data_IF_540909940580
#
_entry.id   IF_540909940580
#
_cell.length_a   1.000
_cell.length_b   1.000
_cell.length_c   1.000
_cell.angle_alpha   90.00
_cell.angle_beta   90.00
_cell.angle_gamma   90.00
#
_symmetry.space_group_name_H-M   'P 1'
#
loop_
_entity.id
_entity.type
_entity.pdbx_description
1 polymer ?
#
# COMPACT_ATOMS: atom_id res chain seq x y z
N UNK A 1 9.78 -10.67 -29.40
CA UNK A 1 9.11 -9.90 -28.59
C UNK A 1 10.06 -9.13 -27.50
N UNK A 2 10.78 -8.52 -27.54
CA UNK A 2 11.71 -8.12 -26.31
C UNK A 2 10.90 -8.05 -25.04
N UNK A 3 10.67 -8.76 -23.96
CA UNK A 3 10.26 -8.18 -22.95
C UNK A 3 10.30 -6.73 -22.17
N UNK A 4 11.29 -6.15 -22.85
CA UNK A 4 11.61 -4.42 -22.00
C UNK A 4 10.63 -3.61 -22.57
N UNK A 5 9.89 -3.94 -23.73
CA UNK A 5 9.30 -3.58 -24.83
C UNK A 5 7.60 -3.03 -23.98
N UNK A 6 7.21 -3.81 -22.85
CA UNK A 6 6.10 -4.30 -22.29
C UNK A 6 5.91 -3.25 -21.69
N UNK A 7 4.71 -2.77 -21.33
CA UNK A 7 4.05 -1.59 -20.22
C UNK A 7 3.62 -2.69 -19.15
N UNK A 8 4.44 -2.10 -18.23
CA UNK A 8 3.98 -2.28 -16.82
C UNK A 8 3.36 -1.84 -15.78
N UNK A 9 1.85 -2.37 -15.23
CA UNK A 9 1.61 -2.01 -14.26
C UNK A 9 1.71 -2.43 -13.04
N UNK A 10 2.48 -1.79 -11.49
CA UNK A 10 2.23 -2.39 -10.52
C UNK A 10 1.21 -1.96 -9.67
N UNK A 11 0.51 -2.73 -8.78
CA UNK A 11 -0.68 -2.97 -8.28
C UNK A 11 0.13 -3.35 -6.54
N UNK A 12 -0.67 -2.08 -5.54
CA UNK A 12 -0.14 -2.21 -3.95
C UNK A 12 -1.68 -2.74 -3.97
N UNK A 13 -0.96 -4.01 -3.50
CA UNK A 13 -2.82 -4.90 -2.35
C UNK A 13 -2.26 -4.88 -0.79
N UNK A 14 -1.54 -3.82 -0.47
CA UNK A 14 -1.21 -3.20 1.02
C UNK A 14 -2.29 -2.28 1.45
N UNK A 15 -1.89 -1.72 3.01
CA UNK A 15 -2.91 -0.88 3.66
C UNK A 15 -2.81 0.89 2.68
N UNK A 16 -3.82 1.51 2.78
CA UNK A 16 -4.05 2.58 2.13
C UNK A 16 -3.70 3.73 2.85
N UNK A 17 -2.89 3.74 4.34
CA UNK A 17 -1.64 4.54 4.87
C UNK A 17 -0.32 4.14 4.98
N UNK A 18 0.00 2.60 4.28
CA UNK A 18 0.89 2.14 4.10
C UNK A 18 1.37 2.82 2.33
N UNK A 19 0.39 2.93 1.53
CA UNK A 19 0.37 2.92 0.02
C UNK A 19 0.68 4.64 0.44
N UNK A 20 -0.36 5.32 1.20
CA UNK A 20 0.22 6.90 1.16
C UNK A 20 1.68 7.22 1.40
N UNK A 21 2.09 6.44 2.44
CA UNK A 21 3.57 6.83 2.87
C UNK A 21 4.45 6.24 2.29
N UNK A 22 4.70 5.14 2.10
CA UNK A 22 5.44 4.47 1.64
C UNK A 22 5.07 2.89 -0.05
N UNK A 23 5.90 3.53 -0.71
CA UNK A 23 4.69 2.50 -2.42
C UNK A 23 6.43 2.40 -2.78
N UNK A 24 5.73 1.39 -4.22
CA UNK A 24 6.51 1.53 -5.20
C UNK A 24 6.31 2.39 -6.10
N UNK A 25 6.95 3.39 -6.51
CA UNK A 25 6.76 4.32 -7.52
C UNK A 25 6.14 4.17 -8.75
N UNK A 26 4.76 5.41 -8.63
CA UNK A 26 3.71 4.91 -10.08
C UNK A 26 3.02 3.34 -9.84
N UNK A 27 3.11 3.01 -8.46
CA UNK A 27 2.17 1.97 -8.30
C UNK A 27 0.51 2.02 -7.72
N UNK A 28 -0.49 1.30 -8.41
CA UNK A 28 -1.81 2.04 -7.98
C UNK A 28 -2.22 1.38 -7.18
N UNK A 29 -2.75 1.59 -5.90
CA UNK A 29 -3.88 0.64 -4.57
C UNK A 29 -4.73 0.51 -5.19
N UNK A 30 -5.11 -0.71 -5.22
CA UNK A 30 -5.88 -1.68 -4.61
C UNK A 30 -7.06 -1.35 -3.24
N UNK A 31 -7.64 -0.62 -2.84
CA UNK A 31 -8.08 -0.54 -1.42
C UNK A 31 -9.23 -2.10 -1.37
N UNK A 32 -8.51 -3.34 -1.34
CA UNK A 32 -9.73 -4.45 -1.01
C UNK A 32 -9.37 -5.23 0.49
N UNK A 33 -8.45 -4.42 1.42
CA UNK A 33 -8.09 -4.80 2.35
C UNK A 33 -8.98 -5.82 3.44
N UNK A 34 -10.31 -5.26 3.54
CA UNK A 34 -11.55 -5.27 4.14
C UNK A 34 -12.82 -5.95 3.15
N UNK A 35 -13.23 -6.81 4.11
CA UNK A 35 -14.29 -8.26 3.73
C UNK A 35 -15.27 -7.37 2.58
N UNK A 36 -15.66 -5.95 2.82
CA UNK A 36 -16.43 -5.58 2.08
C UNK A 36 -16.39 -5.19 1.01
N UNK A 37 -15.13 -4.34 0.36
CA UNK A 37 -14.36 -4.12 -0.52
C UNK A 37 -14.30 -5.37 -0.83
N UNK A 38 -13.21 -6.70 -0.76
CA UNK A 38 -13.30 -7.60 -1.77
C UNK A 38 -15.16 -8.00 -2.28
N UNK A 39 -15.79 -8.14 -1.49
CA UNK A 39 -17.42 -8.33 -1.62
C UNK A 39 -17.55 -7.60 -2.83
N UNK A 40 -17.40 -6.22 -3.12
CA UNK A 40 -17.57 -5.07 -4.11
C UNK A 40 -17.24 -5.43 -5.30
N UNK A 41 -15.67 -5.68 -5.13
CA UNK A 41 -14.66 -5.81 -6.21
C UNK A 41 -15.41 -7.10 -7.27
N UNK A 42 -15.82 -8.14 -6.02
CA UNK A 42 -16.55 -9.31 -6.63
C UNK A 42 -17.49 -9.40 -7.49
N UNK A 43 -18.30 -8.53 -6.95
CA UNK A 43 -19.73 -8.63 -7.18
C UNK A 43 -19.96 -7.26 -8.61
N UNK A 44 -19.08 -6.31 -8.45
CA UNK A 44 -19.13 -5.41 -9.80
C UNK A 44 -18.31 -5.58 -10.77
N UNK A 45 -17.00 -6.37 -10.25
CA UNK A 45 -16.49 -6.88 -11.51
C UNK A 45 -15.27 -5.53 -11.10
N UNK A 46 -13.99 -6.14 -12.16
CA UNK A 46 -12.89 -4.95 -12.19
C UNK A 46 -13.55 -3.40 -12.55
N UNK A 47 -14.31 -3.70 -13.44
CA UNK A 47 -14.10 -2.08 -14.81
C UNK A 47 -15.29 -1.63 -13.77
N UNK A 48 -16.17 -1.91 -12.87
CA UNK A 48 -16.59 -0.93 -11.95
C UNK A 48 -16.18 -0.29 -10.58
N UNK A 49 -15.21 -1.29 -10.58
CA UNK A 49 -14.27 -1.18 -9.01
C UNK A 49 -13.30 0.03 -9.42
N UNK A 50 -12.79 0.17 -10.94
CA UNK A 50 -11.54 1.02 -10.51
C UNK A 50 -11.85 2.12 -11.18
N UNK A 51 -11.40 3.40 -11.23
CA UNK A 51 -11.71 4.81 -11.49
C UNK A 51 -11.03 4.60 -13.52
N UNK A 52 -11.03 5.67 -14.16
CA UNK A 52 -11.17 5.84 -15.77
C UNK A 52 -9.46 5.78 -15.95
N UNK A 53 -8.77 6.25 -14.66
CA UNK A 53 -7.48 6.42 -14.83
C UNK A 53 -6.66 5.14 -14.67
N UNK A 54 -7.00 4.55 -13.64
CA UNK A 54 -6.65 3.17 -13.63
C UNK A 54 -6.61 1.74 -14.12
N UNK A 55 -8.11 1.98 -14.95
CA UNK A 55 -8.60 0.89 -15.82
C UNK A 55 -8.06 1.20 -17.35
N UNK A 56 -7.79 2.44 -17.98
CA UNK A 56 -6.56 2.53 -18.90
C UNK A 56 -5.35 2.01 -18.50
N UNK A 57 -4.80 2.13 -17.51
CA UNK A 57 -3.86 1.86 -17.12
C UNK A 57 -3.25 0.20 -16.92
N UNK A 58 -5.01 -0.66 -16.58
CA UNK A 58 -5.15 -1.86 -16.39
C UNK A 58 -4.84 -2.35 -17.88
N UNK A 59 -5.93 -1.73 -19.28
CA UNK A 59 -6.03 -2.45 -20.43
C UNK A 59 -4.74 -1.94 -21.24
N UNK A 60 -4.01 -1.00 -20.89
CA UNK A 60 -3.03 -0.47 -21.44
C UNK A 60 -1.17 -1.85 -21.42
N UNK A 61 -1.97 -2.06 -20.19
CA UNK A 61 -0.31 -2.79 -19.70
C UNK A 61 -0.48 -4.46 -19.71
N UNK A 62 0.35 -5.08 -20.63
CA UNK A 62 0.10 -6.67 -20.19
C UNK A 62 0.87 -7.69 -19.12
N UNK A 63 1.42 -6.99 -18.52
CA UNK A 63 2.37 -7.52 -17.19
C UNK A 63 1.50 -6.26 -16.28
N UNK A 64 1.32 -7.32 -15.18
CA UNK A 64 0.70 -6.70 -13.93
C UNK A 64 1.65 -7.71 -12.60
N UNK A 65 2.55 -6.97 -12.04
CA UNK A 65 2.95 -7.18 -10.67
C UNK A 65 1.99 -7.16 -9.66
N UNK A 66 1.54 -7.69 -8.97
CA UNK A 66 1.27 -7.77 -6.92
C UNK A 66 2.18 -7.33 -6.50
N UNK A 67 1.91 -6.70 -5.53
CA UNK A 67 3.03 -7.02 -3.98
C UNK A 67 1.64 -6.05 -2.61
N UNK A 68 1.96 -6.99 -1.59
CA UNK A 68 1.76 -6.65 -0.58
C UNK A 68 2.91 -6.31 1.17
N UNK A 69 2.33 -6.23 1.99
CA UNK A 69 3.16 -6.74 2.87
C UNK A 69 3.69 -7.69 3.63
N UNK A 70 3.36 -8.91 3.08
CA UNK A 70 3.47 -10.36 3.38
C UNK A 70 4.64 -10.60 2.97
N UNK A 71 5.57 -11.32 3.84
CA UNK A 71 6.02 -12.28 3.01
C UNK A 71 5.43 -13.30 2.56
N UNK A 72 6.34 -13.94 1.32
CA UNK A 72 5.50 -15.25 1.42
C UNK A 72 6.35 -16.48 1.94
N UNK A 73 6.03 -17.37 2.55
CA UNK A 73 6.39 -18.72 3.13
C UNK A 73 7.42 -19.30 2.22
N UNK A 74 8.31 -19.79 1.61
CA UNK A 74 9.18 -20.52 0.90
C UNK A 74 8.65 -21.84 0.65
N UNK A 75 7.47 -22.01 -0.55
CA UNK A 75 6.39 -22.85 -0.89
C UNK A 75 6.62 -24.36 -0.30
N UNK A 76 5.81 -25.34 0.41
CA UNK A 76 6.29 -26.52 0.42
C UNK A 76 6.01 -27.15 -1.31
N UNK A 77 6.53 -28.06 -1.55
CA UNK A 77 7.21 -28.73 -2.91
C UNK A 77 5.58 -28.41 -3.71
N UNK A 78 4.22 -28.30 -2.72
CA UNK A 78 2.35 -29.07 -3.81
C UNK A 78 1.93 -27.90 -3.45
N UNK A 79 2.21 -26.52 -2.89
CA UNK A 79 1.05 -25.59 -3.15
C UNK A 79 1.54 -25.01 -3.84
N UNK A 80 0.12 -24.17 -4.55
CA UNK A 80 -0.21 -23.63 -5.81
C UNK A 80 0.24 -22.05 -5.20
N UNK A 81 0.27 -21.01 -6.00
CA UNK A 81 0.94 -19.51 -5.61
C UNK A 81 -0.60 -19.28 -5.07
N UNK A 82 -1.59 -19.58 -6.10
CA UNK A 82 -2.64 -18.78 -5.23
C UNK A 82 -2.93 -19.36 -3.52
N UNK A 83 -3.01 -20.55 -3.41
CA UNK A 83 -2.94 -20.92 -2.06
C UNK A 83 -2.23 -20.10 -1.19
N UNK A 84 -1.22 -19.52 -1.25
CA UNK A 84 -0.14 -18.35 -0.36
C UNK A 84 -0.75 -17.49 -0.41
N UNK A 85 -1.55 -16.91 -1.18
CA UNK A 85 -1.67 -15.11 -1.52
C UNK A 85 -2.86 -14.68 -0.23
N UNK A 86 -2.31 -13.81 0.58
CA UNK A 86 -3.12 -13.09 1.27
C UNK A 86 -4.41 -12.80 0.68
N UNK A 87 -5.65 -12.64 1.20
CA UNK A 87 -7.05 -12.69 0.74
C UNK A 87 -7.11 -11.30 0.20
N UNK A 88 -6.79 -9.98 -0.06
CA UNK A 88 -6.76 -8.70 -0.57
C UNK A 88 -5.75 -9.07 -2.10
N UNK A 89 -4.83 -10.06 -1.93
CA UNK A 89 -3.85 -10.00 -3.17
C UNK A 89 -4.68 -11.27 -3.74
N UNK A 90 -5.09 -12.43 -3.36
CA UNK A 90 -6.07 -13.63 -4.13
C UNK A 90 -6.98 -13.06 -4.95
N UNK A 91 -7.65 -11.88 -3.96
CA UNK A 91 -9.06 -11.24 -5.14
C UNK A 91 -8.69 -10.43 -5.78
N UNK A 92 -7.99 -9.32 -6.08
CA UNK A 92 -7.70 -8.53 -6.87
C UNK A 92 -6.55 -9.86 -8.02
N UNK A 93 -6.12 -10.97 -7.92
CA UNK A 93 -5.80 -11.68 -8.79
C UNK A 93 -6.70 -12.81 -9.89
N UNK A 94 -7.95 -12.73 -9.12
CA UNK A 94 -8.45 -13.45 -9.34
C UNK A 94 -9.67 -12.93 -10.22
N UNK A 95 -9.60 -11.31 -9.61
CA UNK A 95 -10.26 -10.62 -10.39
C UNK A 95 -9.77 -9.91 -12.19
N UNK A 96 -8.54 -9.82 -11.84
CA UNK A 96 -7.81 -9.22 -13.52
C UNK A 96 -8.19 -10.33 -14.10
N UNK A 97 -7.87 -12.16 -14.01
CA UNK A 97 -7.62 -13.48 -14.75
C UNK A 97 -9.21 -13.11 -15.13
N UNK A 98 -9.95 -12.82 -14.13
CA UNK A 98 -11.06 -13.13 -14.92
C UNK A 98 -11.93 -12.12 -16.06
N UNK A 99 -11.09 -10.27 -16.07
CA UNK A 99 -11.47 -9.53 -16.41
C UNK A 99 -10.62 -9.83 -18.06
N UNK A 100 -9.81 -10.01 -17.90
CA UNK A 100 -8.73 -10.53 -18.72
C UNK A 100 -7.77 -11.35 -18.29
N UNK A 101 -7.91 -13.03 -19.54
CA UNK A 101 -6.89 -14.26 -19.33
C UNK A 101 -5.95 -14.19 -19.87
N UNK A 102 -5.53 -13.22 -20.92
CA UNK A 102 -3.84 -13.39 -21.27
C UNK A 102 -3.00 -11.97 -20.40
N UNK A 103 -3.56 -11.48 -19.45
CA UNK A 103 -2.43 -10.55 -18.41
C UNK A 103 -1.37 -11.59 -18.00
N UNK A 104 -0.55 -11.04 -18.12
CA UNK A 104 0.52 -11.81 -17.38
C UNK A 104 0.69 -11.14 -16.04
N UNK A 105 0.22 -12.44 -15.18
CA UNK A 105 0.31 -11.75 -13.37
C UNK A 105 1.48 -12.05 -13.06
N UNK A 106 2.31 -11.62 -12.35
CA UNK A 106 3.72 -11.89 -11.40
C UNK A 106 3.21 -11.13 -9.78
N UNK A 107 3.88 -11.59 -9.08
CA UNK A 107 3.64 -11.70 -7.74
C UNK A 107 4.91 -11.69 -6.97
N UNK A 108 4.95 -10.30 -6.46
CA UNK A 108 6.96 -10.11 -5.45
C UNK A 108 6.81 -11.15 -4.50
N UNK A 109 8.00 -11.53 -4.53
CA UNK A 109 7.76 -12.68 -3.45
C UNK A 109 8.45 -12.09 -2.26
N UNK A 110 8.91 -11.06 -2.13
CA UNK A 110 9.47 -10.10 -0.79
C UNK A 110 8.37 -9.34 -0.48
N UNK A 111 8.52 -8.70 0.66
CA UNK A 111 7.26 -7.84 1.52
C UNK A 111 7.67 -6.47 0.70
N UNK A 112 6.76 -5.68 0.87
CA UNK A 112 7.38 -4.12 0.58
C UNK A 112 8.85 -3.87 1.45
N UNK A 113 8.82 -4.02 2.64
CA UNK A 113 9.79 -3.70 3.53
C UNK A 113 11.20 -3.97 2.95
N UNK A 114 11.19 -5.70 2.81
CA UNK A 114 12.50 -6.10 2.01
C UNK A 114 12.74 -5.46 0.80
N UNK A 115 11.65 -5.34 -0.48
CA UNK A 115 11.60 -4.53 -1.27
C UNK A 115 12.50 -2.87 -1.25
N UNK A 116 12.12 -2.11 -0.21
CA UNK A 116 12.61 -1.31 -0.28
C UNK A 116 13.77 -1.15 0.55
N UNK A 117 14.67 -1.78 0.93
CA UNK A 117 16.02 -2.01 1.56
C UNK A 117 16.58 -2.34 0.36
N UNK A 118 15.99 -3.14 -0.56
CA UNK A 118 16.94 -3.40 -1.78
C UNK A 118 17.08 -2.58 -3.01
N UNK A 119 15.76 -1.96 -3.05
CA UNK A 119 15.50 -0.78 -4.09
C UNK A 119 14.79 0.63 -3.90
N UNK A 120 15.61 1.26 -2.67
CA UNK A 120 15.50 2.54 -2.41
C UNK A 120 14.41 3.17 -3.41
N UNK A 121 15.30 3.45 -4.20
CA UNK A 121 15.73 4.46 -5.45
C UNK A 121 13.89 4.32 -6.31
N UNK A 122 13.43 2.85 -6.07
CA UNK A 122 12.21 2.79 -6.91
C UNK A 122 11.13 2.96 -5.90
N UNK A 123 11.51 3.63 -4.40
CA UNK A 123 10.39 3.47 -4.14
C UNK A 123 9.73 4.88 -3.83
N UNK A 124 8.87 5.26 -3.25
CA UNK A 124 8.01 6.75 -2.92
C UNK A 124 8.26 6.09 -0.90
N UNK A 125 8.59 7.59 -0.47
CA UNK A 125 8.57 7.88 0.80
C UNK A 125 8.22 9.20 1.14
N UNK A 126 7.27 9.20 1.81
CA UNK A 126 6.82 10.37 2.63
C UNK A 126 7.85 10.43 3.04
N UNK A 127 8.66 12.01 3.12
CA UNK A 127 9.47 12.78 4.06
C UNK A 127 8.72 13.45 4.91
N UNK A 128 7.14 13.21 5.09
CA UNK A 128 6.66 14.41 6.23
C UNK A 128 7.46 14.10 7.68
N UNK A 129 8.57 14.35 7.78
CA UNK A 129 9.18 15.14 9.94
C UNK A 129 7.91 15.65 9.89
N UNK A 130 7.28 15.43 11.43
CA UNK A 130 6.39 16.21 12.15
C UNK A 130 7.86 16.98 12.97
N UNK A 131 7.88 17.75 11.90
CA UNK A 131 8.55 19.00 12.54
C UNK A 131 8.37 20.41 12.77
N UNK A 132 7.06 20.44 12.55
CA UNK A 132 5.80 21.44 12.95
C UNK A 132 5.12 21.08 14.50
N UNK A 133 5.72 20.62 15.58
CA UNK A 133 5.47 20.41 16.73
C UNK A 133 6.66 20.27 17.67
N UNK A 134 7.65 21.54 17.63
CA UNK A 134 8.46 22.02 18.19
C UNK A 134 7.93 22.88 19.31
N UNK A 135 6.97 22.55 19.81
CA UNK A 135 5.99 23.07 21.04
C UNK A 135 6.99 23.74 21.95
N UNK A 136 7.44 25.42 21.65
CA UNK A 136 7.90 26.76 22.39
C UNK A 136 8.20 26.22 23.59
N UNK A 137 9.53 25.77 23.78
CA UNK A 137 10.00 26.06 25.58
C UNK A 137 9.44 26.97 26.66
N UNK A 138 8.66 26.72 27.08
CA UNK A 138 8.25 27.79 27.80
C UNK A 138 9.22 28.67 29.15
N UNK A 139 9.67 29.67 28.35
CA UNK A 139 10.22 30.63 28.93
C UNK A 139 9.90 31.12 30.49
N UNK A 140 11.12 30.64 30.99
CA UNK A 140 11.44 30.49 32.69
C UNK A 140 10.89 31.71 32.89
N UNK A 141 9.39 31.38 33.72
CA UNK A 141 8.96 32.43 34.81
C UNK A 141 9.28 32.36 36.24
N UNK A 142 10.47 33.13 36.56
CA UNK A 142 10.89 33.33 37.42
C UNK A 142 10.07 33.56 38.79
N UNK A 143 10.30 33.07 40.07
CA UNK A 143 9.61 33.04 40.85
C UNK A 143 9.79 34.50 41.09
N UNK A 144 8.19 35.20 41.28
CA UNK A 144 7.77 36.32 42.10
C UNK A 144 6.86 35.94 43.36
N UNK A 145 7.28 35.94 44.51
CA UNK A 145 7.12 35.82 46.12
C UNK A 145 5.65 36.93 46.24
N UNK A 146 4.32 36.01 45.98
CA UNK A 146 3.05 36.61 46.48
C UNK A 146 2.96 36.55 47.75
N UNK A 147 3.30 37.16 49.04
CA UNK A 147 2.88 37.08 50.41
C UNK A 147 1.88 36.30 50.65
N UNK A 148 1.68 35.39 51.61
CA UNK A 148 0.66 34.50 52.58
C UNK A 148 -0.13 36.33 52.91
N UNK A 149 -1.22 35.75 52.85
CA UNK A 149 -2.27 37.03 54.18
C UNK A 149 -3.64 35.48 54.17
N UNK A 150 -4.19 36.00 55.21
CA UNK A 150 -4.85 34.67 55.93
C UNK A 150 -6.31 34.92 55.54
N UNK A 151 -6.89 33.49 55.96
CA UNK A 151 -8.38 33.57 56.13
C UNK A 151 -8.46 33.65 57.36
N UNK A 152 -10.28 34.48 57.58
CA UNK A 152 -11.07 34.93 58.90
C UNK A 152 -11.93 35.60 57.89
N UNK A 153 -13.27 34.83 58.16
CA UNK A 153 -13.85 33.76 59.05
C UNK A 153 -15.12 32.91 58.35
#
# INVERSE_FOLDING_TARGET
>A
MNITDRKVLIIDCGSPLRHTERRVQGSILLNVNDRISRKRLSTRGLKNFLDSNQLHRLDSNDIIILYDDYIRPSACANATIQSQLAPSMKCVYDEIKRYDTNKILCILESSFEQFLQHYPSLCYVSTSTDEDLSMETPLTSKPEDIESYPISE
#
